data_IF_369740068927
#
_entry.id   IF_369740068927
#
_cell.length_a   1.000
_cell.length_b   1.000
_cell.length_c   1.000
_cell.angle_alpha   90.00
_cell.angle_beta   90.00
_cell.angle_gamma   90.00
#
_symmetry.space_group_name_H-M   'P 1'
#
loop_
_entity.id
_entity.type
_entity.pdbx_description
1 polymer ?
#
# COMPACT_ATOMS: atom_id res chain seq x y z
N UNK A 1 -4.33 17.04 8.89
CA UNK A 1 -3.29 15.66 8.35
C UNK A 1 -3.95 14.49 8.73
N UNK A 2 -4.17 14.07 7.87
CA UNK A 2 -4.17 12.46 8.10
C UNK A 2 -2.88 11.90 8.44
N UNK A 3 -3.42 11.35 9.91
CA UNK A 3 -2.18 10.41 10.77
C UNK A 3 -2.18 9.31 9.67
N UNK A 4 -0.65 8.79 9.26
CA UNK A 4 -0.40 7.86 8.68
C UNK A 4 -0.26 6.76 9.77
N UNK A 5 -0.78 5.52 10.12
CA UNK A 5 -0.89 5.07 11.64
C UNK A 5 -0.26 3.09 10.97
N UNK A 6 -0.11 3.03 9.64
CA UNK A 6 0.01 1.97 9.34
C UNK A 6 0.38 1.59 8.13
N UNK A 7 1.49 1.15 7.56
CA UNK A 7 1.49 0.76 5.57
C UNK A 7 1.28 -0.83 5.70
N UNK A 8 0.60 -0.81 4.35
CA UNK A 8 -0.11 -1.83 3.55
C UNK A 8 0.58 -1.93 2.80
N UNK A 9 1.02 -3.16 2.53
CA UNK A 9 1.67 -4.31 1.56
C UNK A 9 0.91 -4.90 0.84
N UNK A 10 1.17 -5.33 -1.00
CA UNK A 10 0.38 -6.55 -1.63
C UNK A 10 0.97 -7.48 -1.16
N UNK A 11 0.35 -8.59 -1.50
CA UNK A 11 1.10 -10.03 -2.07
C UNK A 11 2.43 -9.88 -2.52
N UNK A 12 2.75 -9.58 -3.76
CA UNK A 12 3.86 -9.76 -4.40
C UNK A 12 5.19 -8.60 -3.54
N UNK A 13 4.64 -7.38 -2.47
CA UNK A 13 5.47 -7.07 -1.73
C UNK A 13 6.18 -7.26 -0.73
N UNK A 14 4.94 -8.51 0.38
CA UNK A 14 5.18 -9.11 1.10
C UNK A 14 5.99 -10.26 0.29
N UNK A 15 5.83 -10.58 -0.29
CA UNK A 15 7.06 -11.72 -0.87
C UNK A 15 8.49 -10.70 -1.01
N UNK A 16 8.89 -10.21 -1.56
CA UNK A 16 9.65 -9.20 -1.51
C UNK A 16 10.52 -8.97 -0.06
N UNK A 17 9.78 -8.95 0.76
CA UNK A 17 9.82 -8.99 2.15
C UNK A 17 10.31 -10.45 2.46
N UNK A 18 9.78 -11.12 2.14
CA UNK A 18 10.54 -12.45 2.61
C UNK A 18 11.78 -13.02 1.65
N UNK A 19 11.76 -12.77 0.59
CA UNK A 19 13.39 -12.58 -0.17
C UNK A 19 14.13 -11.35 0.26
N UNK A 20 14.15 -10.37 0.79
CA UNK A 20 14.52 -9.18 1.69
C UNK A 20 15.47 -10.19 3.03
N UNK A 21 14.39 -11.21 4.01
CA UNK A 21 14.97 -11.82 4.96
C UNK A 21 16.03 -13.40 4.65
N UNK A 22 15.86 -13.50 3.60
CA UNK A 22 16.41 -14.75 2.73
C UNK A 22 17.92 -13.93 2.30
N UNK A 23 17.64 -13.14 1.68
CA UNK A 23 19.01 -12.71 1.23
C UNK A 23 20.12 -12.07 2.86
N UNK A 24 19.37 -11.54 3.90
CA UNK A 24 19.51 -11.14 4.95
C UNK A 24 20.56 -12.07 5.78
N UNK A 25 19.51 -13.95 6.09
CA UNK A 25 19.90 -14.52 6.14
C UNK A 25 21.47 -15.18 5.62
N UNK A 26 21.33 -15.40 4.63
CA UNK A 26 22.62 -15.27 3.85
C UNK A 26 24.07 -14.77 3.61
N UNK A 27 23.22 -13.08 3.45
CA UNK A 27 24.77 -12.13 4.09
C UNK A 27 25.10 -12.25 5.50
N UNK A 28 24.32 -12.74 6.51
CA UNK A 28 25.06 -13.01 7.78
C UNK A 28 25.74 -14.16 7.78
N UNK A 29 25.36 -15.63 7.44
CA UNK A 29 26.03 -16.56 6.89
C UNK A 29 27.22 -16.19 6.21
N UNK A 30 27.46 -15.17 5.03
CA UNK A 30 28.65 -14.97 4.36
C UNK A 30 29.39 -14.31 5.37
N UNK A 31 28.84 -13.55 6.27
CA UNK A 31 29.97 -12.38 7.37
C UNK A 31 30.65 -13.66 8.11
N UNK A 32 29.22 -14.47 8.78
CA UNK A 32 30.23 -15.52 9.83
C UNK A 32 31.19 -16.71 9.37
N UNK A 33 31.20 -16.13 8.02
CA UNK A 33 32.30 -17.69 7.12
C UNK A 33 33.87 -17.03 6.89
N UNK A 34 33.48 -15.53 6.80
CA UNK A 34 34.47 -15.21 6.85
C UNK A 34 35.69 -14.96 8.30
N UNK A 35 37.13 -15.75 7.50
CA UNK A 35 38.04 -15.42 8.89
C UNK A 35 39.29 -14.05 8.42
N UNK A 36 38.96 -12.82 8.90
CA UNK A 36 39.72 -11.93 8.60
C UNK A 36 39.33 -10.41 7.99
N UNK A 37 39.62 -9.44 7.67
CA UNK A 37 38.72 -8.34 7.15
C UNK A 37 38.25 -8.78 5.96
N UNK A 38 36.89 -8.32 5.65
CA UNK A 38 35.72 -8.36 4.82
C UNK A 38 36.39 -7.05 3.35
N UNK A 39 36.42 -7.81 2.73
CA UNK A 39 36.33 -7.49 1.36
C UNK A 39 35.07 -6.58 0.94
N UNK A 40 35.01 -4.73 1.13
CA UNK A 40 33.90 -3.89 0.94
C UNK A 40 33.24 -3.91 -0.75
N UNK A 41 34.26 -4.43 -1.59
CA UNK A 41 33.63 -4.47 -2.83
C UNK A 41 32.58 -6.05 -2.77
N UNK A 42 33.02 -6.94 -2.43
CA UNK A 42 32.81 -8.65 -2.58
C UNK A 42 31.39 -7.91 -1.11
N UNK A 43 31.12 -7.47 -0.33
CA UNK A 43 30.89 -7.21 0.65
C UNK A 43 29.13 -6.56 0.26
N UNK A 44 29.36 -5.68 -1.20
CA UNK A 44 28.73 -4.68 -1.85
C UNK A 44 28.02 -5.34 -2.50
N UNK A 45 28.48 -6.32 -3.41
CA UNK A 45 28.06 -7.30 -4.30
C UNK A 45 27.04 -8.47 -3.29
N UNK A 46 27.97 -8.62 -2.74
CA UNK A 46 26.62 -9.58 -1.74
C UNK A 46 25.16 -9.02 -0.81
N UNK A 47 25.56 -7.30 -0.38
CA UNK A 47 24.21 -6.83 -0.03
C UNK A 47 22.93 -6.54 -0.86
N UNK A 48 24.01 -6.38 -2.57
CA UNK A 48 23.08 -6.18 -3.82
C UNK A 48 21.39 -6.92 -3.60
N UNK A 49 21.50 -8.39 -3.54
CA UNK A 49 20.35 -8.69 -3.51
C UNK A 49 19.14 -8.36 -2.42
N UNK A 50 19.72 -8.12 -0.99
CA UNK A 50 18.93 -7.43 0.63
C UNK A 50 18.42 -6.24 -0.17
N UNK A 51 19.26 -5.42 -0.97
CA UNK A 51 18.82 -3.31 -1.23
C UNK A 51 17.78 -3.87 -2.20
N UNK A 52 18.09 -4.90 -3.25
CA UNK A 52 17.14 -4.35 -4.03
C UNK A 52 15.53 -5.12 -3.85
N UNK A 53 15.53 -6.36 -2.57
CA UNK A 53 14.10 -7.01 -2.66
C UNK A 53 13.57 -5.48 -1.47
N UNK A 54 14.19 -5.07 -0.58
CA UNK A 54 14.00 -3.68 -0.04
C UNK A 54 13.29 -3.02 -0.51
N UNK A 55 14.24 -2.55 -1.47
CA UNK A 55 13.63 -0.80 -2.72
C UNK A 55 12.58 -1.51 -3.12
N UNK A 56 12.12 -2.96 -4.07
CA UNK A 56 10.70 -3.15 -4.47
C UNK A 56 9.38 -3.88 -3.26
N UNK A 57 9.92 -3.77 -2.47
CA UNK A 57 9.07 -3.94 -1.33
C UNK A 57 8.70 -2.18 -0.61
N UNK A 58 9.44 -1.23 -0.24
CA UNK A 58 9.38 -0.03 -0.53
C UNK A 58 8.56 0.75 -1.12
N UNK A 59 9.00 0.05 -2.52
CA UNK A 59 7.95 0.69 -4.16
C UNK A 59 6.63 0.13 -3.64
N UNK A 60 6.28 -0.68 -2.82
CA UNK A 60 4.90 -1.61 -3.55
C UNK A 60 4.37 -1.01 -1.73
N UNK A 61 5.33 -0.76 -0.71
CA UNK A 61 4.60 -0.01 0.35
C UNK A 61 3.29 1.16 0.24
N UNK A 62 2.07 1.04 0.90
CA UNK A 62 1.59 2.37 0.47
C UNK A 62 1.17 2.98 2.34
N UNK A 63 0.84 4.07 2.22
CA UNK A 63 0.54 4.47 3.86
C UNK A 63 -0.79 4.28 3.99
N UNK A 64 -1.62 4.14 4.74
CA UNK A 64 -2.55 3.67 4.96
C UNK A 64 -3.13 4.19 6.00
N UNK A 65 -4.24 5.12 6.17
CA UNK A 65 -5.02 5.62 8.13
C UNK A 65 -6.01 4.62 8.25
N UNK A 66 -5.78 4.34 9.94
CA UNK A 66 -6.57 3.25 10.71
C UNK A 66 -8.31 3.48 10.53
N UNK A 67 -8.66 4.76 9.87
CA UNK A 67 -9.41 4.68 9.52
C UNK A 67 -10.04 3.97 8.03
N UNK A 68 -9.32 4.69 6.88
CA UNK A 68 -9.63 3.99 5.83
C UNK A 68 -9.50 2.29 5.84
N UNK A 69 -8.63 1.89 6.43
CA UNK A 69 -7.83 0.43 7.17
C UNK A 69 -9.32 -0.01 7.58
N UNK A 70 -10.04 0.47 8.79
CA UNK A 70 -10.94 0.28 8.96
C UNK A 70 -12.38 0.01 8.04
N UNK A 71 -12.75 1.44 7.43
CA UNK A 71 -13.42 1.42 6.39
C UNK A 71 -13.65 0.11 5.27
N UNK A 72 -12.62 -0.10 4.78
CA UNK A 72 -11.99 -1.13 4.28
C UNK A 72 -12.28 -2.23 4.55
N UNK A 73 -11.85 -2.70 5.49
CA UNK A 73 -12.52 -4.02 6.14
C UNK A 73 -13.80 -4.45 6.74
N UNK A 74 -14.76 -3.12 7.20
CA UNK A 74 -16.15 -2.62 7.49
C UNK A 74 -16.84 -3.26 5.40
N UNK A 75 -16.27 -2.36 4.91
CA UNK A 75 -17.17 -2.72 3.23
C UNK A 75 -17.06 -4.68 3.43
N UNK A 76 -15.60 -5.10 3.30
CA UNK A 76 -15.00 -6.49 3.05
C UNK A 76 -15.75 -7.28 3.52
N UNK A 77 -16.06 -7.61 5.15
CA UNK A 77 -17.12 -7.82 5.46
C UNK A 77 -18.65 -7.64 6.07
N UNK A 78 -18.96 -6.83 4.61
CA UNK A 78 -20.51 -6.89 4.65
C UNK A 78 -21.27 -5.69 5.61
N UNK A 79 -20.13 -5.48 6.59
CA UNK A 79 -21.16 -4.26 8.01
C UNK A 79 -21.54 -3.02 7.08
N UNK A 80 -21.10 -2.43 5.87
CA UNK A 80 -21.55 -1.80 5.00
C UNK A 80 -21.95 -2.33 3.45
N UNK A 81 -23.43 -2.29 3.55
CA UNK A 81 -24.45 -3.15 2.77
C UNK A 81 -24.11 -2.53 1.42
N UNK A 82 -22.63 -2.55 0.71
CA UNK A 82 -22.59 -1.81 -0.75
C UNK A 82 -22.51 -3.05 -1.95
N UNK A 83 -23.30 -3.04 -2.48
CA UNK A 83 -23.56 -3.65 -3.69
C UNK A 83 -21.97 -3.88 -4.14
N UNK A 84 -21.85 -4.85 -5.10
CA UNK A 84 -20.39 -5.54 -5.88
C UNK A 84 -20.20 -4.28 -7.10
N UNK A 85 -21.17 -3.91 -7.44
CA UNK A 85 -20.44 -2.42 -8.50
C UNK A 85 -19.92 -0.92 -7.34
N UNK A 86 -20.96 -0.79 -6.10
CA UNK A 86 -20.44 0.16 -5.40
C UNK A 86 -19.27 -0.14 -5.26
N UNK A 87 -19.04 -1.30 -4.26
CA UNK A 87 -17.54 -1.69 -3.98
C UNK A 87 -16.67 -1.19 -4.38
N UNK A 88 -16.59 -1.91 -6.23
CA UNK A 88 -15.50 -1.76 -6.93
C UNK A 88 -15.22 -0.22 -7.13
N UNK A 89 -16.39 0.90 -7.36
CA UNK A 89 -15.83 2.04 -7.51
C UNK A 89 -15.17 2.79 -6.38
N UNK A 90 -15.64 2.49 -5.04
CA UNK A 90 -15.14 3.35 -3.84
C UNK A 90 -13.41 2.47 -4.18
N UNK A 91 -13.68 1.72 -4.72
CA UNK A 91 -11.98 1.00 -4.56
C UNK A 91 -11.12 1.92 -5.36
N UNK A 92 -12.18 1.98 -6.77
CA UNK A 92 -11.03 2.54 -7.81
C UNK A 92 -11.06 4.34 -6.97
N UNK A 93 -12.14 5.13 -6.70
CA UNK A 93 -12.23 6.32 -5.88
C UNK A 93 -10.67 6.47 -5.28
N UNK A 94 -10.63 5.31 -4.08
CA UNK A 94 -9.18 5.21 -3.51
C UNK A 94 -8.19 5.01 -3.68
N UNK A 95 -7.97 4.46 -5.02
CA UNK A 95 -6.57 4.41 -6.09
C UNK A 95 -6.22 5.79 -6.55
N UNK A 96 -7.54 6.91 -7.04
CA UNK A 96 -7.00 7.83 -7.19
C UNK A 96 -6.07 8.65 -6.45
N UNK A 97 -5.42 9.74 -7.45
CA UNK A 97 -4.69 10.58 -6.63
C UNK A 97 -5.26 11.68 -6.02
N UNK A 98 -4.35 12.76 -5.44
CA UNK A 98 -5.35 13.52 -4.64
C UNK A 98 -6.37 14.37 -5.43
N UNK A 99 -5.44 14.86 -6.43
CA UNK A 99 -6.30 15.81 -8.18
C UNK A 99 -7.47 14.90 -8.44
N UNK A 100 -7.40 13.30 -8.74
CA UNK A 100 -8.48 13.12 -9.13
C UNK A 100 -9.64 12.89 -8.16
N UNK A 101 -9.21 12.50 -6.97
CA UNK A 101 -10.21 12.82 -5.55
C UNK A 101 -11.25 13.97 -5.83
N UNK A 102 -10.41 15.25 -5.84
CA UNK A 102 -11.10 16.66 -5.70
C UNK A 102 -12.42 16.63 -6.52
N UNK A 103 -11.34 16.14 -8.19
CA UNK A 103 -12.65 16.07 -9.49
C UNK A 103 -13.47 15.54 -8.81
N UNK A 104 -13.31 14.05 -8.68
CA UNK A 104 -14.35 13.38 -8.56
C UNK A 104 -15.38 14.15 -7.28
N UNK A 105 -15.12 14.87 -6.12
CA UNK A 105 -16.06 15.47 -5.45
C UNK A 105 -16.36 16.30 -5.51
N UNK A 106 -16.00 17.38 -6.64
CA UNK A 106 -16.52 18.36 -7.57
C UNK A 106 -17.84 17.85 -8.47
N UNK A 107 -17.34 16.97 -9.00
CA UNK A 107 -18.34 16.06 -9.81
C UNK A 107 -19.31 15.25 -9.00
N UNK A 108 -19.57 14.83 -7.84
CA UNK A 108 -20.50 14.37 -6.79
C UNK A 108 -21.43 15.45 -6.56
N UNK A 109 -20.82 16.60 -6.15
CA UNK A 109 -21.25 18.05 -5.55
C UNK A 109 -21.75 18.49 -6.68
N UNK A 110 -21.67 18.51 -8.30
CA UNK A 110 -22.13 19.11 -9.39
C UNK A 110 -23.76 18.44 -9.32
N UNK A 111 -23.49 17.03 -9.71
CA UNK A 111 -24.72 16.01 -9.66
C UNK A 111 -25.65 16.36 -8.56
N UNK A 112 -25.15 16.32 -7.63
CA UNK A 112 -26.44 16.60 -6.19
C UNK A 112 -26.80 17.80 -6.55
N UNK A 113 -26.54 18.92 -6.52
CA UNK A 113 -26.76 19.57 -7.16
C UNK A 113 -27.74 20.07 -8.24
N UNK A 114 -27.62 18.99 -9.27
CA UNK A 114 -28.74 18.85 -10.25
C UNK A 114 -29.41 17.78 -10.07
N UNK A 115 -29.98 17.09 -9.08
CA UNK A 115 -30.44 16.07 -8.52
C UNK A 115 -31.89 16.94 -8.21
N UNK A 116 -33.43 16.65 -9.11
CA UNK A 116 -34.56 17.87 -8.46
C UNK A 116 -34.79 17.33 -7.03
N UNK A 117 -34.61 18.09 -6.32
CA UNK A 117 -35.17 17.60 -4.77
C UNK A 117 -36.75 17.12 -4.83
N UNK A 118 -37.08 16.35 -4.09
CA UNK A 118 -38.13 15.13 -4.19
C UNK A 118 -39.64 16.73 -3.50
N UNK A 119 -40.60 16.90 -4.21
CA UNK A 119 -41.41 17.80 -3.56
C UNK A 119 -42.18 17.61 -2.11
N UNK A 120 -41.83 18.39 -1.48
CA UNK A 120 -42.49 18.31 -0.13
C UNK A 120 -43.61 17.62 -0.05
N UNK A 121 -43.96 16.24 0.06
CA UNK A 121 -45.12 15.91 0.77
C UNK A 121 -46.48 16.61 1.75
#
# INVERSE_FOLDING_TARGET
MQLIDRYELTLPGHMRLVDARSALNYLERFIQSIDGPVDSELLEEKMEPLVEALNDAADDARPVSGDEAFQLKACQWGYIALSPKERSMVHLIRCCNEEGKEDIMRLITETQRCKPQPEPR
#
